data_IF_265773481323
#
_entry.id   IF_265773481323
#
_cell.length_a   1.000
_cell.length_b   1.000
_cell.length_c   1.000
_cell.angle_alpha   90.00
_cell.angle_beta   90.00
_cell.angle_gamma   90.00
#
_symmetry.space_group_name_H-M   'P 1'
#
loop_
_entity.id
_entity.type
_entity.pdbx_description
1 polymer ?
#
# COMPACT_ATOMS: atom_id res chain seq x y z
N UNK A 1 19.83 -22.52 19.06
CA UNK A 1 19.52 -21.22 19.60
C UNK A 1 20.65 -20.01 18.61
N UNK A 2 21.52 -20.38 18.13
CA UNK A 2 21.97 -19.31 17.03
C UNK A 2 21.63 -19.62 16.06
N UNK A 3 20.93 -20.49 14.97
CA UNK A 3 20.53 -19.95 13.81
C UNK A 3 19.11 -18.92 13.94
N UNK A 4 18.23 -18.85 14.93
CA UNK A 4 17.33 -17.89 15.21
C UNK A 4 17.68 -16.87 15.26
N UNK A 5 18.08 -16.47 16.32
CA UNK A 5 19.36 -15.39 16.30
C UNK A 5 19.67 -14.39 15.22
N UNK A 6 20.92 -15.23 14.12
CA UNK A 6 20.93 -15.06 13.44
C UNK A 6 20.24 -14.54 11.78
N UNK A 7 18.82 -15.35 12.10
CA UNK A 7 17.93 -14.92 11.25
C UNK A 7 16.95 -13.46 11.89
N UNK A 8 16.88 -13.12 12.98
CA UNK A 8 16.60 -12.09 13.54
C UNK A 8 17.45 -10.61 13.34
N UNK A 9 18.81 -10.80 13.14
CA UNK A 9 19.86 -9.33 12.96
C UNK A 9 19.49 -9.62 11.71
N UNK A 10 19.42 -10.68 10.43
CA UNK A 10 19.66 -10.38 9.36
C UNK A 10 18.16 -9.44 8.40
N UNK A 11 16.98 -9.87 9.40
CA UNK A 11 15.46 -9.32 9.39
C UNK A 11 15.71 -7.91 9.58
N UNK A 12 16.37 -7.29 10.92
CA UNK A 12 16.96 -5.93 11.39
C UNK A 12 17.39 -5.22 10.62
N UNK A 13 18.57 -6.02 9.82
CA UNK A 13 19.29 -5.01 9.01
C UNK A 13 18.81 -4.85 7.78
N UNK A 14 17.56 -5.68 7.01
CA UNK A 14 16.95 -5.81 5.64
C UNK A 14 16.44 -4.18 6.01
N UNK A 15 15.34 -4.52 7.44
CA UNK A 15 14.22 -3.53 7.90
C UNK A 15 14.88 -1.65 7.28
N UNK A 16 16.24 -1.83 8.61
CA UNK A 16 17.47 -0.68 8.34
C UNK A 16 17.73 -0.44 7.29
N UNK A 17 18.16 -1.12 5.97
CA UNK A 17 18.48 -0.71 4.93
C UNK A 17 17.14 -0.24 4.34
N UNK A 18 16.27 -1.09 4.30
CA UNK A 18 15.11 -0.66 3.66
C UNK A 18 14.32 0.89 3.93
N UNK A 19 14.40 1.19 5.04
CA UNK A 19 13.88 2.58 5.74
C UNK A 19 15.56 3.70 5.62
N UNK A 20 16.67 3.76 5.35
CA UNK A 20 17.79 4.62 4.68
C UNK A 20 17.27 4.45 2.97
N UNK A 21 16.80 3.23 2.45
CA UNK A 21 16.67 3.10 1.08
C UNK A 21 15.30 4.32 0.56
N UNK A 22 14.21 4.52 0.95
CA UNK A 22 13.04 5.38 0.97
C UNK A 22 13.40 6.55 0.98
N UNK A 23 14.51 6.88 2.16
CA UNK A 23 14.82 8.38 2.20
C UNK A 23 14.10 9.44 3.22
N UNK A 24 14.24 10.88 3.01
CA UNK A 24 13.61 11.71 3.77
C UNK A 24 12.42 11.70 3.42
N UNK A 25 11.90 12.05 2.09
CA UNK A 25 10.97 12.39 1.40
C UNK A 25 10.12 11.64 1.22
N UNK A 26 10.31 10.45 1.14
CA UNK A 26 9.24 9.11 1.51
C UNK A 26 8.47 8.59 2.75
N UNK A 27 9.72 8.83 4.04
CA UNK A 27 9.37 8.36 5.40
C UNK A 27 9.27 9.84 5.75
N UNK A 28 8.82 10.77 5.27
CA UNK A 28 8.36 12.11 5.87
C UNK A 28 6.89 11.91 5.51
N UNK A 29 6.42 11.65 4.15
CA UNK A 29 5.27 11.69 3.66
C UNK A 29 4.44 10.54 4.37
N UNK A 30 4.88 9.07 5.01
CA UNK A 30 4.69 8.08 5.59
C UNK A 30 4.70 8.14 7.16
N UNK A 31 5.04 9.38 7.52
CA UNK A 31 4.80 9.74 8.76
C UNK A 31 3.73 10.46 8.97
N UNK A 32 3.67 11.20 7.93
CA UNK A 32 1.97 12.21 7.90
C UNK A 32 0.61 11.52 8.12
N UNK A 33 0.09 11.44 9.25
CA UNK A 33 -1.10 11.03 9.26
C UNK A 33 -2.29 10.79 8.53
N UNK A 34 -2.05 12.75 7.77
CA UNK A 34 -3.26 12.36 6.92
C UNK A 34 -3.08 11.71 5.44
N UNK A 35 -1.81 11.43 5.41
CA UNK A 35 -1.22 10.98 4.13
C UNK A 35 -2.01 8.77 4.27
N UNK A 36 -2.58 8.25 3.46
CA UNK A 36 -3.23 6.69 3.22
C UNK A 36 -1.75 6.39 2.34
N UNK A 37 -1.59 6.84 1.44
CA UNK A 37 -0.61 5.79 0.43
C UNK A 37 0.31 7.00 -0.52
N UNK A 38 1.66 6.66 -0.48
CA UNK A 38 2.85 7.13 -1.28
C UNK A 38 2.91 6.41 -2.44
N UNK A 39 2.67 7.18 -3.50
CA UNK A 39 3.56 6.56 -4.73
C UNK A 39 4.44 6.93 -5.80
N UNK A 40 5.30 6.34 -6.63
CA UNK A 40 6.08 7.28 -7.73
C UNK A 40 5.59 6.30 -9.08
N UNK A 41 5.31 7.27 -9.71
CA UNK A 41 4.90 7.60 -11.15
C UNK A 41 5.89 7.16 -12.27
N UNK A 42 6.00 6.59 -13.42
CA UNK A 42 6.71 6.12 -14.49
C UNK A 42 7.78 7.20 -14.72
N UNK A 43 7.45 8.98 -14.57
CA UNK A 43 8.05 9.60 -14.66
C UNK A 43 8.70 10.59 -13.74
N UNK A 44 8.97 9.74 -12.61
CA UNK A 44 9.64 10.35 -11.41
C UNK A 44 9.27 10.47 -10.70
N UNK A 45 7.65 11.37 -10.79
CA UNK A 45 7.13 12.49 -9.56
C UNK A 45 6.38 11.26 -8.75
N UNK A 46 6.90 11.87 -7.18
CA UNK A 46 5.99 11.34 -6.00
C UNK A 46 4.51 11.93 -5.96
N UNK A 47 3.36 10.86 -5.66
CA UNK A 47 2.04 11.36 -5.30
C UNK A 47 1.97 11.01 -4.22
N UNK A 48 0.99 11.62 -3.17
CA UNK A 48 0.28 11.36 -2.22
C UNK A 48 -1.38 11.18 -2.23
N UNK A 49 -1.68 10.50 -1.53
CA UNK A 49 -3.27 10.07 -1.38
C UNK A 49 -3.57 10.70 0.16
N UNK A 50 -4.36 11.68 0.55
CA UNK A 50 -4.70 12.25 1.34
C UNK A 50 -6.07 12.42 1.62
N UNK A 51 -6.65 11.87 3.06
CA UNK A 51 -8.27 11.33 3.24
C UNK A 51 -8.81 12.41 3.22
N UNK A 52 -8.82 13.39 2.94
CA UNK A 52 -9.47 14.61 3.07
C UNK A 52 -9.53 15.63 1.58
N UNK A 53 -8.28 14.95 0.77
CA UNK A 53 -7.84 16.21 -0.45
C UNK A 53 -7.88 15.09 -1.95
N UNK A 54 -7.57 13.61 -1.30
CA UNK A 54 -7.43 13.12 -2.52
C UNK A 54 -5.75 12.72 -3.10
N UNK A 55 -6.11 12.22 -4.22
CA UNK A 55 -4.25 12.78 -4.91
C UNK A 55 -3.72 13.60 -5.05
N UNK A 56 -2.57 14.06 -4.54
CA UNK A 56 -1.68 15.08 -5.09
C UNK A 56 -0.27 15.06 -5.38
N UNK A 57 0.18 15.51 -6.13
CA UNK A 57 1.58 15.50 -6.39
C UNK A 57 2.64 16.68 -5.48
N UNK A 58 3.65 16.00 -4.94
CA UNK A 58 4.37 16.39 -3.80
C UNK A 58 5.62 17.27 -4.39
N UNK A 59 5.50 17.40 -5.64
CA UNK A 59 6.97 17.96 -5.92
C UNK A 59 8.03 17.53 -5.95
N UNK A 60 7.96 16.18 -5.27
CA UNK A 60 9.87 15.60 -5.05
C UNK A 60 9.69 14.71 -6.07
N UNK A 61 10.76 14.40 -6.66
CA UNK A 61 11.13 13.46 -7.81
C UNK A 61 11.90 12.65 -7.29
N UNK A 62 12.21 11.20 -7.60
CA UNK A 62 13.04 10.49 -7.36
C UNK A 62 12.99 9.48 -8.68
N UNK A 63 14.82 9.60 -8.71
CA UNK A 63 15.69 8.50 -9.89
C UNK A 63 14.35 7.30 -10.65
N UNK A 64 14.73 7.21 -11.77
CA UNK A 64 14.45 5.77 -11.88
C UNK A 64 15.74 4.78 -11.14
N UNK A 65 16.72 4.89 -11.06
CA UNK A 65 17.73 4.06 -10.42
C UNK A 65 17.42 3.78 -9.11
N UNK A 66 16.98 5.22 -8.39
CA UNK A 66 16.60 4.64 -6.78
C UNK A 66 15.27 4.05 -6.95
N UNK A 67 13.84 4.42 -7.84
CA UNK A 67 12.58 4.09 -7.80
C UNK A 67 13.12 2.36 -7.70
N UNK A 68 14.13 1.89 -8.99
CA UNK A 68 14.42 -0.06 -9.17
C UNK A 68 14.78 -0.27 -7.51
N UNK A 69 16.16 0.69 -7.29
CA UNK A 69 16.47 -0.08 -6.28
C UNK A 69 15.97 -0.54 -4.84
N UNK A 70 14.89 0.33 -4.69
CA UNK A 70 13.46 0.20 -3.68
C UNK A 70 13.00 -0.54 -3.88
N UNK A 71 12.38 -1.12 -4.85
CA UNK A 71 11.68 -2.64 -5.30
C UNK A 71 12.93 -3.46 -5.43
N UNK A 72 13.79 -3.33 -5.62
CA UNK A 72 15.16 -4.77 -5.48
C UNK A 72 14.89 -5.04 -3.78
N UNK A 73 15.24 -4.05 -3.02
CA UNK A 73 15.47 -3.93 -1.62
C UNK A 73 13.92 -4.59 -0.80
N UNK A 74 13.29 -4.26 -1.29
CA UNK A 74 11.81 -4.86 -1.04
C UNK A 74 11.61 -6.37 -1.13
N UNK A 75 11.56 -6.57 -2.84
CA UNK A 75 11.42 -7.62 -3.16
C UNK A 75 12.68 -9.04 -2.41
N UNK A 76 14.05 -8.88 -2.18
CA UNK A 76 14.92 -9.13 -1.49
C UNK A 76 14.34 -9.75 0.00
N UNK A 77 13.67 -8.41 0.18
CA UNK A 77 13.18 -8.46 1.83
C UNK A 77 12.41 -9.65 2.29
N UNK A 78 11.89 -9.71 1.46
CA UNK A 78 10.47 -10.91 1.47
C UNK A 78 10.89 -12.37 0.81
N UNK A 79 11.86 -12.57 0.12
CA UNK A 79 12.79 -13.65 -0.93
C UNK A 79 11.67 -13.64 -1.78
N UNK A 80 11.07 -12.67 -2.53
CA UNK A 80 10.79 -12.43 -4.01
C UNK A 80 11.75 -12.35 -4.72
N UNK A 81 12.15 -12.65 -6.11
CA UNK A 81 12.86 -12.50 -7.12
C UNK A 81 11.42 -11.28 -7.99
N UNK A 82 12.67 -10.33 -8.59
CA UNK A 82 12.05 -9.12 -9.45
C UNK A 82 13.08 -8.75 -10.51
N UNK A 83 12.69 -8.79 -11.89
CA UNK A 83 12.98 -9.06 -13.14
C UNK A 83 11.81 -8.50 -14.10
N UNK A 84 12.64 -8.73 -15.18
CA UNK A 84 11.79 -8.37 -16.40
C UNK A 84 11.19 -9.30 -16.73
N UNK A 85 11.28 -10.36 -16.57
CA UNK A 85 10.29 -12.26 -16.53
C UNK A 85 9.11 -11.92 -15.69
N UNK A 86 9.72 -11.49 -14.19
CA UNK A 86 9.09 -11.10 -12.87
C UNK A 86 8.81 -9.65 -12.39
N UNK A 87 8.45 -9.07 -13.25
CA UNK A 87 8.34 -7.62 -12.96
C UNK A 87 8.04 -7.16 -11.76
N UNK A 88 6.56 -7.83 -11.30
CA UNK A 88 5.77 -7.27 -9.73
C UNK A 88 6.56 -7.78 -8.74
N UNK A 89 6.34 -6.91 -7.75
CA UNK A 89 6.65 -7.54 -5.87
C UNK A 89 5.08 -7.00 -5.29
N UNK A 90 5.15 -7.86 -4.60
CA UNK A 90 4.09 -7.28 -3.41
C UNK A 90 4.34 -7.83 -2.30
N UNK A 91 4.46 -6.82 -1.24
CA UNK A 91 5.42 -7.24 0.15
C UNK A 91 4.74 -6.15 1.26
N UNK A 92 4.97 -6.73 2.47
CA UNK A 92 4.92 -5.95 3.51
C UNK A 92 5.83 -5.90 4.31
N UNK A 93 5.72 -3.79 4.68
CA UNK A 93 6.92 -3.78 5.50
C UNK A 93 7.11 -4.14 6.58
N UNK A 94 8.26 -3.94 6.97
CA UNK A 94 8.67 -4.57 8.73
C UNK A 94 8.30 -3.41 9.45
N UNK A 95 8.00 -3.65 10.60
CA UNK A 95 7.96 -2.70 11.99
C UNK A 95 6.40 -2.19 11.92
N UNK A 96 6.41 -1.09 10.64
CA UNK A 96 5.38 -0.28 10.21
C UNK A 96 3.53 -1.19 9.56
N UNK A 97 4.19 -2.51 8.82
CA UNK A 97 2.74 -3.00 8.19
C UNK A 97 2.27 -2.33 6.81
N UNK A 98 2.90 -1.65 6.37
CA UNK A 98 2.63 -0.78 5.35
C UNK A 98 2.34 -2.03 3.96
N UNK A 99 1.48 -2.12 3.07
CA UNK A 99 1.68 -2.50 1.91
C UNK A 99 2.49 -2.11 0.73
N UNK A 100 3.61 -2.84 0.04
CA UNK A 100 4.29 -2.13 -0.73
C UNK A 100 3.68 -2.95 -2.48
N UNK A 101 3.47 -2.38 -3.51
CA UNK A 101 3.79 -2.57 -4.51
C UNK A 101 4.39 -2.33 -5.85
N UNK A 102 5.35 -3.13 -5.92
CA UNK A 102 6.72 -2.59 -7.06
C UNK A 102 6.43 -3.08 -8.52
N UNK A 103 6.35 -2.47 -9.47
CA UNK A 103 6.32 -2.39 -10.67
C UNK A 103 7.82 -2.00 -11.64
N UNK A 104 8.18 -3.13 -12.73
CA UNK A 104 9.69 -3.01 -12.79
C UNK A 104 9.38 -2.66 -14.55
N UNK A 105 9.79 -2.13 -15.70
CA UNK A 105 9.54 -2.63 -17.31
C UNK A 105 9.96 -3.80 -17.25
N UNK A 106 9.33 -4.61 -18.32
CA UNK A 106 8.30 -3.88 -19.42
C UNK A 106 6.68 -3.56 -19.54
N UNK A 107 6.34 -4.12 -17.66
CA UNK A 107 4.74 -3.58 -17.52
C UNK A 107 4.68 -2.38 -17.09
N UNK A 108 5.17 -1.79 -16.82
CA UNK A 108 5.29 -0.07 -16.27
C UNK A 108 6.66 0.48 -17.97
N UNK A 109 6.76 1.91 -18.12
CA UNK A 109 7.62 2.50 -18.84
C UNK A 109 8.58 2.77 -18.11
N UNK A 110 8.92 3.06 -16.99
CA UNK A 110 9.96 3.03 -15.76
C UNK A 110 9.44 2.31 -14.45
N UNK A 111 10.48 2.26 -13.74
CA UNK A 111 10.16 1.56 -12.26
C UNK A 111 9.09 2.55 -11.29
N UNK A 112 8.07 1.88 -10.51
CA UNK A 112 6.97 2.49 -10.45
C UNK A 112 6.76 1.91 -8.89
N UNK A 113 6.20 2.70 -7.79
CA UNK A 113 5.58 1.70 -7.20
C UNK A 113 4.47 2.49 -5.84
N UNK A 114 3.38 1.69 -5.04
CA UNK A 114 2.84 2.55 -3.92
C UNK A 114 2.70 1.71 -2.71
N UNK A 115 3.17 2.61 -1.93
CA UNK A 115 2.99 2.46 -0.40
C UNK A 115 1.76 3.02 0.05
N UNK A 116 1.13 1.97 0.48
CA UNK A 116 0.11 1.97 1.23
C UNK A 116 -0.04 1.47 2.94
N UNK A 117 -0.65 2.57 3.50
CA UNK A 117 -0.33 2.81 5.19
C UNK A 117 -1.52 0.94 5.68
N UNK A 118 -1.37 0.93 6.70
CA UNK A 118 -1.92 -0.31 7.25
C UNK A 118 -3.93 1.01 7.24
N UNK A 119 -5.02 0.11 7.35
CA UNK A 119 -6.34 0.92 7.98
C UNK A 119 -6.36 1.31 9.56
N UNK A 120 -5.80 2.21 10.12
CA UNK A 120 -5.52 2.54 11.14
C UNK A 120 -6.69 3.42 11.60
N UNK A 121 -7.90 4.12 10.95
CA UNK A 121 -8.65 4.93 10.73
C UNK A 121 -9.81 3.73 11.00
N UNK A 122 -10.46 3.07 11.46
CA UNK A 122 -11.82 2.53 11.68
C UNK A 122 -12.79 3.54 12.38
N UNK A 123 -13.51 3.96 10.87
CA UNK A 123 -14.42 5.25 10.72
C UNK A 123 -15.63 3.56 11.32
N UNK A 124 -16.13 4.43 11.97
CA UNK A 124 -17.44 3.78 12.85
C UNK A 124 -18.56 4.10 11.61
N UNK A 125 -20.06 3.63 12.23
CA UNK A 125 -21.08 4.09 10.75
C UNK A 125 -21.26 5.20 11.71
N UNK A 126 -21.56 5.74 12.61
CA UNK A 126 -21.60 7.11 13.03
C UNK A 126 -20.75 8.10 12.63
N UNK A 127 -19.48 7.66 12.41
CA UNK A 127 -18.58 8.90 11.94
C UNK A 127 -19.18 8.95 10.30
N UNK A 128 -19.28 7.93 9.63
CA UNK A 128 -19.96 8.08 8.41
C UNK A 128 -21.87 9.21 8.03
N UNK A 129 -22.36 8.98 9.33
CA UNK A 129 -23.52 9.54 9.38
C UNK A 129 -23.18 11.23 9.63
N UNK A 130 -22.10 11.48 10.79
CA UNK A 130 -21.73 12.75 11.23
C UNK A 130 -21.17 13.80 9.80
N UNK A 131 -20.23 12.93 9.08
CA UNK A 131 -19.70 13.39 7.73
C UNK A 131 -20.71 13.51 6.46
N UNK A 132 -22.03 13.43 7.10
CA UNK A 132 -23.01 13.64 5.82
C UNK A 132 -22.73 12.21 4.79
N UNK A 133 -21.94 11.15 4.78
CA UNK A 133 -21.70 10.53 3.58
C UNK A 133 -23.09 9.35 3.69
N UNK A 134 -23.47 9.32 4.64
CA UNK A 134 -24.65 8.09 4.63
C UNK A 134 -26.17 8.58 5.89
N UNK A 135 -27.67 8.25 5.30
CA UNK A 135 -28.18 8.89 6.61
C UNK A 135 -28.11 7.83 8.21
N UNK A 136 -28.63 7.97 9.15
CA UNK A 136 -28.48 7.40 10.37
C UNK A 136 -29.59 6.16 10.39
N UNK A 137 -30.58 5.67 9.24
CA UNK A 137 -31.27 4.34 8.91
C UNK A 137 -30.64 4.00 8.18
N UNK A 138 -29.73 3.93 7.56
CA UNK A 138 -28.81 3.76 6.84
C UNK A 138 -27.73 3.10 7.68
N UNK A 139 -27.15 3.35 8.34
CA UNK A 139 -26.57 2.74 9.45
C UNK A 139 -26.94 1.99 9.84
N UNK A 140 -28.42 2.22 10.37
CA UNK A 140 -28.65 0.89 11.49
C UNK A 140 -29.85 0.01 10.93
N UNK A 141 -29.85 -0.02 9.30
CA UNK A 141 -29.98 -1.22 8.43
C UNK A 141 -28.82 -2.29 8.22
N UNK A 142 -27.58 -1.65 8.07
CA UNK A 142 -26.25 -2.44 7.96
C UNK A 142 -25.88 -2.71 9.47
N UNK A 143 -26.21 -2.24 10.64
CA UNK A 143 -25.63 -2.77 12.38
C UNK A 143 -26.83 -4.02 11.73
N UNK A 144 -27.96 -3.99 11.55
CA UNK A 144 -29.15 -5.33 11.93
C UNK A 144 -28.63 -6.73 10.90
N UNK A 145 -28.27 -6.06 9.34
CA UNK A 145 -27.58 -7.24 8.61
C UNK A 145 -26.89 -7.92 8.47
N UNK A 146 -25.70 -7.20 9.51
CA UNK A 146 -24.24 -7.60 10.04
C UNK A 146 -24.71 -8.55 11.60
N UNK A 147 -25.66 -8.13 11.92
CA UNK A 147 -26.33 -9.14 13.77
C UNK A 147 -26.66 -9.87 13.04
N UNK A 148 -27.37 -9.82 11.98
CA UNK A 148 -28.39 -11.21 11.53
C UNK A 148 -27.47 -11.91 10.67
N UNK A 149 -26.57 -11.55 10.40
CA UNK A 149 -25.18 -12.64 9.62
C UNK A 149 -25.79 -12.84 7.56
N UNK A 150 -26.55 -11.96 7.76
CA UNK A 150 -27.43 -11.56 6.20
C UNK A 150 -26.26 -11.58 5.13
N UNK A 151 -25.34 -12.42 4.59
CA UNK A 151 -24.66 -12.19 3.12
C UNK A 151 -24.96 -11.81 2.09
N UNK A 152 -24.62 -11.70 1.21
CA UNK A 152 -25.22 -11.46 -0.11
C UNK A 152 -25.12 -12.52 -0.64
N UNK A 153 -26.14 -13.27 -1.10
CA UNK A 153 -26.45 -14.75 -1.91
C UNK A 153 -24.99 -14.60 -3.16
N UNK A 154 -24.40 -15.32 -3.31
CA UNK A 154 -22.99 -15.57 -4.03
C UNK A 154 -23.53 -16.44 -5.43
N UNK A 155 -24.74 -16.27 -6.00
CA UNK A 155 -25.59 -16.63 -7.05
C UNK A 155 -25.47 -15.75 -8.03
N UNK A 156 -24.68 -15.07 -8.24
CA UNK A 156 -24.86 -14.36 -9.83
C UNK A 156 -23.34 -14.03 -10.04
N UNK A 157 -22.80 -14.90 -10.08
CA UNK A 157 -21.57 -14.86 -11.05
C UNK A 157 -21.94 -14.28 -12.34
N UNK A 158 -21.84 -13.31 -12.49
CA UNK A 158 -21.56 -12.98 -14.86
C UNK A 158 -20.98 -13.55 -15.44
N UNK A 159 -21.63 -14.46 -15.99
CA UNK A 159 -21.42 -15.20 -17.17
C UNK A 159 -21.52 -14.30 -18.31
N UNK A 160 -20.30 -14.66 -19.11
CA UNK A 160 -19.72 -13.48 -20.42
C UNK A 160 -19.91 -12.39 -20.32
N UNK A 161 -18.99 -11.66 -20.92
CA UNK A 161 -18.89 -10.64 -21.61
C UNK A 161 -17.25 -10.85 -22.60
N UNK A 162 -17.18 -11.63 -23.15
CA UNK A 162 -15.96 -11.26 -24.55
C UNK A 162 -16.54 -10.17 -25.41
N UNK A 163 -15.77 -9.11 -25.41
CA UNK A 163 -15.40 -8.21 -26.40
C UNK A 163 -13.83 -8.24 -26.90
#
# INVERSE_FOLDING_TARGET
MAATHQKSEAILRGARMLRTALGPAITRFLEDPAIVEVMLNPDGRLWVDRLSEGLSNTGELLSPSDGERIIRLVAHHVGAEVHPGAPRVSAELPETGERFEGLLPPVVQAPTFAIRKPAVAVFTLEDYVAAGIMAASQAEALRRAVAERRFWPRSRRLRTASF
#
